data_IF_465356937722
#
_entry.id   IF_465356937722
#
_cell.length_a   1.000
_cell.length_b   1.000
_cell.length_c   1.000
_cell.angle_alpha   90.00
_cell.angle_beta   90.00
_cell.angle_gamma   90.00
#
_symmetry.space_group_name_H-M   'P 1'
#
loop_
_entity.id
_entity.type
_entity.pdbx_description
1 polymer ?
#
# COMPACT_ATOMS: atom_id res chain seq x y z
N UNK A 1 -9.85 0.73 -6.86
CA UNK A 1 -8.50 -0.46 -6.36
C UNK A 1 -8.07 0.04 -5.10
N UNK A 2 -8.40 -0.37 -3.55
CA UNK A 2 -7.96 -0.11 -3.25
C UNK A 2 -6.18 -0.66 -2.55
N UNK A 3 -5.08 0.40 -1.93
CA UNK A 3 -4.01 0.34 -2.01
C UNK A 3 -3.29 -1.31 -1.31
N UNK A 4 -4.34 -1.65 -0.32
CA UNK A 4 -4.13 -2.95 0.16
C UNK A 4 -4.08 -4.00 -0.54
N UNK A 5 -5.19 -3.52 -1.62
CA UNK A 5 -5.41 -4.75 -2.58
C UNK A 5 -4.35 -5.63 -3.07
N UNK A 6 -3.81 -4.70 -3.42
CA UNK A 6 -2.05 -4.71 -4.91
C UNK A 6 -1.00 -5.63 -3.83
N UNK A 7 -1.36 -5.04 -2.11
CA UNK A 7 -0.51 -5.85 -1.59
C UNK A 7 -0.88 -7.72 -1.91
N UNK A 8 -1.76 -7.87 -2.21
CA UNK A 8 -2.02 -9.48 -2.58
C UNK A 8 -2.02 -9.82 -4.29
N UNK A 9 -1.68 -8.95 -4.77
CA UNK A 9 -2.03 -9.10 -6.51
C UNK A 9 -0.54 -9.29 -7.11
N UNK A 10 0.03 -10.46 -7.38
CA UNK A 10 1.27 -11.05 -8.15
C UNK A 10 1.10 -11.23 -9.54
N UNK A 11 2.26 -11.09 -10.38
CA UNK A 11 2.34 -11.98 -11.78
C UNK A 11 1.88 -13.12 -12.17
N UNK A 12 1.06 -13.37 -12.69
CA UNK A 12 0.91 -15.12 -13.04
C UNK A 12 1.60 -15.39 -14.52
N UNK A 13 2.34 -14.65 -14.64
CA UNK A 13 3.31 -15.13 -16.03
C UNK A 13 3.89 -15.90 -15.55
N UNK A 14 3.99 -16.94 -16.41
CA UNK A 14 4.93 -18.30 -16.04
C UNK A 14 6.45 -17.66 -16.50
N UNK A 15 7.01 -16.66 -17.15
CA UNK A 15 8.16 -15.98 -17.36
C UNK A 15 8.91 -15.06 -15.99
N UNK A 16 8.02 -14.76 -15.13
CA UNK A 16 8.12 -13.68 -14.06
C UNK A 16 8.88 -14.28 -13.31
N UNK A 17 9.79 -15.23 -12.93
CA UNK A 17 10.47 -16.10 -11.65
C UNK A 17 9.44 -16.67 -11.11
N UNK A 18 10.80 -16.81 -9.82
CA UNK A 18 10.48 -17.58 -8.54
C UNK A 18 9.47 -16.52 -7.66
N UNK A 19 8.34 -16.49 -7.31
CA UNK A 19 7.86 -15.49 -6.60
C UNK A 19 8.64 -15.14 -4.80
N UNK A 20 10.02 -16.03 -4.88
CA UNK A 20 10.85 -15.71 -3.70
C UNK A 20 11.79 -15.12 -4.13
N UNK A 21 12.19 -14.57 -5.44
CA UNK A 21 13.58 -14.17 -6.21
C UNK A 21 13.20 -12.71 -5.41
N UNK A 22 14.72 -12.33 -5.68
CA UNK A 22 14.85 -10.78 -4.83
C UNK A 22 14.93 -9.65 -6.10
N UNK A 23 14.17 -8.46 -6.05
CA UNK A 23 13.58 -8.09 -7.08
C UNK A 23 14.55 -7.84 -8.04
N UNK A 24 14.57 -7.89 -8.79
CA UNK A 24 15.08 -7.32 -10.41
C UNK A 24 14.24 -6.95 -11.30
N UNK A 25 14.40 -5.71 -11.87
CA UNK A 25 13.34 -4.63 -12.64
C UNK A 25 12.87 -5.67 -13.83
N UNK A 26 11.75 -6.23 -13.91
CA UNK A 26 10.86 -6.88 -14.96
C UNK A 26 11.17 -8.88 -15.08
N UNK A 27 11.61 -8.91 -13.61
CA UNK A 27 11.90 -10.38 -13.45
C UNK A 27 11.48 -10.87 -11.54
N UNK A 28 10.83 -9.57 -11.51
CA UNK A 28 9.87 -10.75 -10.04
C UNK A 28 8.54 -10.58 -9.73
N UNK A 29 7.70 -11.43 -9.63
CA UNK A 29 6.49 -11.42 -9.85
C UNK A 29 5.59 -11.01 -8.72
N UNK A 30 6.39 -9.97 -7.94
CA UNK A 30 5.97 -9.75 -6.71
C UNK A 30 7.02 -8.84 -6.35
N UNK A 31 6.52 -7.37 -5.74
CA UNK A 31 4.72 -6.66 -5.97
C UNK A 31 5.06 -6.18 -7.34
N UNK A 32 3.54 -5.92 -7.54
CA UNK A 32 3.39 -5.18 -8.89
C UNK A 32 3.31 -3.95 -9.15
N UNK A 33 4.29 -3.66 -9.79
CA UNK A 33 4.56 -1.56 -9.62
C UNK A 33 3.02 -1.06 -10.18
N UNK A 34 3.26 0.34 -9.14
CA UNK A 34 1.54 0.85 -9.76
C UNK A 34 1.95 1.87 -10.69
N UNK A 35 1.16 2.26 -11.51
CA UNK A 35 1.19 3.50 -12.53
C UNK A 35 0.13 3.57 -12.15
N UNK A 36 -0.27 4.96 -11.43
CA UNK A 36 -1.47 5.60 -11.15
C UNK A 36 -1.81 6.98 -12.12
N UNK A 37 -3.31 6.77 -12.93
CA UNK A 37 -3.24 7.99 -14.05
C UNK A 37 -4.41 9.37 -12.72
N UNK A 38 -5.15 7.89 -12.04
CA UNK A 38 -6.14 8.55 -11.29
C UNK A 38 -6.41 7.92 -10.33
N UNK A 39 -6.39 8.86 -8.96
CA UNK A 39 -6.66 8.33 -7.67
C UNK A 39 -7.33 8.96 -7.04
N UNK A 40 -8.37 8.80 -6.08
CA UNK A 40 -9.28 9.37 -4.93
C UNK A 40 -8.90 8.53 -3.48
N UNK A 41 -8.96 9.66 -2.41
CA UNK A 41 -8.89 9.34 -0.98
C UNK A 41 -10.03 9.23 -0.51
N UNK A 42 -10.94 7.75 -0.12
CA UNK A 42 -11.71 7.98 0.55
C UNK A 42 -11.78 7.98 1.77
N UNK A 43 -12.71 9.07 2.82
CA UNK A 43 -12.62 8.86 4.79
C UNK A 43 -12.72 7.58 4.69
N UNK A 44 -12.16 6.81 5.45
CA UNK A 44 -12.47 5.62 6.38
C UNK A 44 -13.18 5.90 7.69
N UNK A 45 -14.20 5.97 7.78
CA UNK A 45 -15.18 5.95 9.26
C UNK A 45 -13.88 5.26 10.07
N UNK A 46 -13.29 5.75 10.66
CA UNK A 46 -12.82 5.21 12.00
C UNK A 46 -12.97 4.50 13.08
N UNK A 47 -14.56 4.18 13.33
CA UNK A 47 -15.01 3.80 14.25
C UNK A 47 -15.67 1.98 13.42
N UNK A 48 -15.34 1.93 12.17
CA UNK A 48 -16.29 0.90 11.65
C UNK A 48 -15.16 -0.42 11.33
N UNK A 49 -13.91 -0.31 11.92
CA UNK A 49 -13.09 -1.14 12.47
C UNK A 49 -12.76 -1.22 13.48
N UNK A 50 -12.80 -2.24 14.03
CA UNK A 50 -12.09 -2.73 15.66
C UNK A 50 -10.47 -2.44 15.20
N UNK A 51 -10.26 -2.25 16.23
CA UNK A 51 -8.65 -2.54 16.41
C UNK A 51 -7.77 -3.47 16.16
N UNK A 52 -8.82 -4.75 16.59
CA UNK A 52 -7.94 -5.74 16.18
C UNK A 52 -8.11 -6.21 14.72
N UNK A 53 -9.36 -5.76 14.52
CA UNK A 53 -9.50 -5.96 12.56
C UNK A 53 -7.94 -5.24 11.77
N UNK A 54 -8.22 -4.06 12.16
CA UNK A 54 -6.75 -3.12 11.73
C UNK A 54 -5.58 -3.94 11.56
N UNK A 55 -5.13 -4.53 12.68
CA UNK A 55 -3.81 -4.86 13.44
C UNK A 55 -4.00 -5.70 12.94
N UNK A 56 -4.99 -7.40 12.11
CA UNK A 56 -4.87 -8.49 11.45
C UNK A 56 -4.91 -8.00 10.28
N UNK A 57 -5.03 -7.00 9.68
CA UNK A 57 -5.23 -6.61 8.04
C UNK A 57 -3.30 -6.07 8.06
N UNK A 58 -3.08 -5.63 9.01
CA UNK A 58 -1.55 -5.36 8.65
C UNK A 58 -0.49 -6.06 8.68
N UNK A 59 -0.98 -6.79 10.11
CA UNK A 59 -0.09 -8.10 9.92
C UNK A 59 -0.28 -9.29 9.21
N UNK A 60 -0.64 -9.17 8.11
CA UNK A 60 -0.96 -10.30 6.79
C UNK A 60 -0.56 -9.38 4.95
N UNK A 61 0.25 -7.99 5.80
CA UNK A 61 0.26 -7.47 4.16
C UNK A 61 2.20 -7.70 4.39
N UNK A 62 2.59 -7.56 3.28
CA UNK A 62 3.86 -7.58 2.92
C UNK A 62 4.38 -6.20 3.52
N UNK A 63 4.99 -5.62 4.35
CA UNK A 63 5.61 -4.19 4.40
C UNK A 63 6.19 -4.01 3.51
N UNK A 64 7.39 -4.50 3.12
CA UNK A 64 7.70 -3.81 2.18
C UNK A 64 7.50 -3.69 0.46
N UNK A 65 6.37 -4.66 0.24
CA UNK A 65 5.51 -4.33 -0.64
C UNK A 65 4.84 -3.21 -0.86
N UNK A 66 4.12 -3.06 0.18
CA UNK A 66 3.25 -1.67 0.65
C UNK A 66 4.11 -0.48 0.55
N UNK A 67 5.07 -0.33 1.47
CA UNK A 67 5.78 0.83 1.10
C UNK A 67 6.46 1.04 -0.54
N UNK A 68 6.58 -0.21 -1.14
CA UNK A 68 7.30 0.12 -2.39
C UNK A 68 5.93 0.60 -3.00
N UNK A 69 4.31 0.10 -2.92
CA UNK A 69 3.45 0.69 -3.80
C UNK A 69 2.93 1.82 -3.12
N UNK A 70 3.20 2.31 -1.92
CA UNK A 70 2.63 4.10 -1.58
C UNK A 70 3.71 4.78 -2.34
N UNK A 71 4.86 4.29 -2.64
CA UNK A 71 6.38 5.41 -3.67
C UNK A 71 5.77 5.37 -4.36
N UNK A 72 5.36 4.62 -5.47
CA UNK A 72 4.95 4.60 -6.42
C UNK A 72 3.54 5.43 -7.04
N UNK A 73 3.00 5.33 -6.33
CA UNK A 73 1.40 6.21 -5.89
C UNK A 73 1.93 7.87 -5.86
N UNK A 74 2.97 7.93 -5.27
CA UNK A 74 3.49 9.46 -5.03
C UNK A 74 3.83 9.66 -5.82
N UNK A 75 4.72 9.17 -6.38
CA UNK A 75 5.87 9.40 -8.26
C UNK A 75 4.82 9.66 -9.26
N UNK A 76 3.27 8.77 -9.70
CA UNK A 76 2.62 8.55 -10.59
C UNK A 76 1.78 9.63 -10.55
N UNK A 77 0.84 10.30 -9.67
CA UNK A 77 0.01 11.18 -9.74
C UNK A 77 0.67 12.16 -9.65
N UNK A 78 -0.82 13.04 -9.72
CA UNK A 78 -0.75 14.86 -10.34
C UNK A 78 -0.02 15.04 -8.48
N UNK A 79 1.29 15.33 -7.67
CA UNK A 79 1.40 15.62 -6.83
C UNK A 79 0.00 16.40 -5.98
N UNK A 80 -0.06 17.48 -6.65
CA UNK A 80 -0.99 18.73 -6.80
C UNK A 80 -2.40 18.47 -6.49
N UNK A 81 -2.66 17.86 -7.18
CA UNK A 81 -4.47 18.00 -7.58
C UNK A 81 -5.53 16.61 -6.81
N UNK A 82 -5.39 16.96 -5.56
CA UNK A 82 -7.01 16.09 -4.75
C UNK A 82 -6.57 15.33 -3.48
N UNK A 83 -5.00 15.43 -3.38
CA UNK A 83 -5.09 14.47 -1.63
C UNK A 83 -5.35 15.48 -0.23
N UNK A 84 -6.28 14.63 -0.12
CA UNK A 84 -6.30 15.41 1.47
C UNK A 84 -5.45 14.79 2.60
N UNK A 85 -4.98 13.49 1.92
CA UNK A 85 -3.57 13.18 2.71
C UNK A 85 -2.67 13.95 3.20
N UNK A 86 -2.11 14.67 3.98
CA UNK A 86 -0.87 15.58 4.28
C UNK A 86 0.36 14.64 3.77
N UNK A 87 1.55 15.50 3.56
CA UNK A 87 2.63 14.54 3.71
C UNK A 87 3.25 13.46 4.84
N UNK A 88 2.61 14.39 6.16
CA UNK A 88 2.76 13.53 7.28
C UNK A 88 1.78 12.35 7.46
N UNK A 89 0.50 12.26 7.08
CA UNK A 89 0.04 11.22 6.81
C UNK A 89 0.64 9.97 6.27
N UNK A 90 2.26 10.06 5.30
CA UNK A 90 2.16 9.56 4.40
C UNK A 90 3.55 8.73 4.97
N UNK A 91 3.97 9.77 5.72
CA UNK A 91 5.60 9.18 6.22
C UNK A 91 5.55 7.95 7.14
N UNK A 92 5.98 6.65 7.22
CA UNK A 92 5.47 5.70 7.75
C UNK A 92 7.06 5.26 7.74
N UNK A 93 6.82 4.23 8.85
CA UNK A 93 8.40 3.17 9.59
C UNK A 93 8.77 2.72 8.41
N UNK A 94 9.85 3.01 7.86
CA UNK A 94 10.68 1.83 6.66
C UNK A 94 10.16 0.25 7.34
N UNK A 95 10.71 -0.15 8.48
CA UNK A 95 10.57 -1.10 9.53
C UNK A 95 8.94 -0.96 10.30
N UNK A 96 8.01 -2.14 10.47
CA UNK A 96 7.22 -1.73 11.94
C UNK A 96 8.37 -2.19 12.85
N UNK A 97 8.19 -0.78 13.67
CA UNK A 97 8.64 -0.70 15.09
C UNK A 97 8.21 -1.93 16.07
N UNK A 98 8.97 -2.19 17.25
CA UNK A 98 8.49 -3.35 17.91
C UNK A 98 7.08 -2.89 18.81
N UNK A 99 6.20 -3.91 19.05
CA UNK A 99 5.46 -3.77 20.08
C UNK A 99 4.00 -2.48 18.91
N UNK A 100 4.46 -2.46 17.54
CA UNK A 100 3.53 -1.73 16.73
C UNK A 100 1.90 -1.70 16.71
N UNK A 101 1.65 -2.98 17.41
CA UNK A 101 -0.09 -3.49 17.29
C UNK A 101 -0.71 -2.25 18.61
N UNK A 102 0.20 -2.28 19.24
CA UNK A 102 -0.35 -1.35 21.21
C UNK A 102 -0.76 0.09 20.32
N UNK A 103 0.41 0.51 19.56
CA UNK A 103 0.09 1.86 19.13
C UNK A 103 -1.22 2.08 18.23
N UNK A 104 -2.19 2.27 18.76
CA UNK A 104 -3.50 2.65 17.78
C UNK A 104 -3.57 3.75 16.62
N UNK A 105 -2.17 5.05 17.56
CA UNK A 105 -2.25 6.34 16.37
C UNK A 105 -1.04 5.88 15.15
N UNK A 106 0.13 4.57 15.24
CA UNK A 106 0.14 4.21 14.45
C UNK A 106 -0.78 2.87 13.66
N UNK A 107 -1.28 2.34 14.34
CA UNK A 107 -1.99 1.16 13.58
C UNK A 107 -3.09 2.03 12.88
N UNK A 108 -4.11 2.77 13.42
CA UNK A 108 -5.22 4.10 12.31
C UNK A 108 -4.58 4.46 11.67
N UNK A 109 -3.04 5.30 11.40
CA UNK A 109 -2.26 5.63 10.83
C UNK A 109 -2.00 4.80 9.46
N UNK A 110 -1.40 3.90 9.41
CA UNK A 110 -1.09 3.00 8.55
C UNK A 110 -2.74 2.09 8.17
N UNK A 111 -3.64 1.73 8.72
CA UNK A 111 -4.54 1.67 8.31
C UNK A 111 -5.41 2.22 6.87
N UNK A 112 -5.41 3.37 7.51
CA UNK A 112 -5.71 4.72 6.95
C UNK A 112 -5.00 4.70 5.89
N UNK A 113 -4.56 4.74 5.68
CA UNK A 113 -3.27 5.13 4.23
C UNK A 113 -3.51 3.62 3.34
N UNK A 114 -3.71 2.55 4.03
CA UNK A 114 -4.29 1.20 3.10
C UNK A 114 -5.30 1.31 2.29
N UNK A 115 -6.28 1.83 3.52
CA UNK A 115 -7.75 1.85 3.06
C UNK A 115 -8.11 2.79 2.35
N UNK A 116 -7.69 4.19 2.81
CA UNK A 116 -8.20 5.50 1.84
C UNK A 116 -7.58 5.60 0.75
N UNK A 117 -6.73 5.39 0.29
CA UNK A 117 -6.13 5.21 -1.07
C UNK A 117 -6.70 4.56 -2.03
N UNK A 118 -7.68 5.03 -3.17
CA UNK A 118 -8.64 4.34 -4.16
C UNK A 118 -7.45 4.83 -5.35
N UNK A 119 -7.30 3.83 -5.98
CA UNK A 119 -6.66 3.53 -7.94
C UNK A 119 -7.80 3.94 -8.76
N UNK A 120 -7.82 4.84 -9.46
CA UNK A 120 -9.45 4.48 -10.13
C UNK A 120 -8.99 4.07 -11.26
N UNK A 121 -7.76 4.78 -12.18
CA UNK A 121 -7.28 4.21 -13.73
C UNK A 121 -5.91 4.32 -13.38
N UNK A 122 -5.00 3.06 -14.07
CA UNK A 122 -3.57 2.65 -14.24
C UNK A 122 -3.45 1.26 -15.02
N UNK A 123 -2.14 1.23 -14.43
CA UNK A 123 -2.01 -0.43 -14.87
C UNK A 123 -1.16 -0.91 -13.42
N UNK A 124 -1.18 -2.03 -13.58
CA UNK A 124 0.08 -3.07 -12.99
C UNK A 124 1.24 -3.46 -13.62
N UNK A 125 2.54 -3.04 -13.42
CA UNK A 125 3.32 -3.69 -13.90
C UNK A 125 4.14 -4.76 -13.21
N UNK A 126 4.54 -5.58 -14.07
CA UNK A 126 5.51 -7.07 -13.54
C UNK A 126 6.63 -5.97 -14.13
#
# INVERSE_FOLDING_TARGET
MKLLSQNFMQCQANDCGDPNTVWEEGKAPYPLRIISETSEDEKIEEDFYSQNAKVRMIKNMDWQAFLTSLKDIEFTGDPDKNSEFSKEDRDLPETLPKGWEEDEALVNKIFNVSMAKEILTGSLNC
#
